data_IF_148011239882
#
_entry.id   IF_148011239882
#
_cell.length_a   1.000
_cell.length_b   1.000
_cell.length_c   1.000
_cell.angle_alpha   90.00
_cell.angle_beta   90.00
_cell.angle_gamma   90.00
#
_symmetry.space_group_name_H-M   'P 1'
#
loop_
_entity.id
_entity.type
_entity.pdbx_description
1 polymer ?
#
# COMPACT_ATOMS: atom_id res chain seq x y z
N UNK A 1 -9.78 -11.73 -0.61
CA UNK A 1 -9.67 -10.54 0.51
C UNK A 1 -8.19 -11.03 0.92
N UNK A 2 -8.00 -12.62 1.57
CA UNK A 2 -7.28 -13.21 2.42
C UNK A 2 -5.95 -13.24 0.94
N UNK A 3 -5.76 -13.23 0.04
CA UNK A 3 -5.11 -12.84 -1.82
C UNK A 3 -4.12 -11.58 -1.07
N UNK A 4 -5.29 -10.34 -0.93
CA UNK A 4 -4.69 -9.54 -0.67
C UNK A 4 -3.81 -8.94 0.41
N UNK A 5 -4.14 -9.68 1.66
CA UNK A 5 -3.20 -10.20 2.66
C UNK A 5 -2.11 -10.43 2.34
N UNK A 6 -2.15 -11.42 1.72
CA UNK A 6 -0.62 -12.25 1.35
C UNK A 6 0.11 -11.30 0.50
N UNK A 7 -0.68 -10.89 -0.36
CA UNK A 7 0.39 -9.84 -1.40
C UNK A 7 0.84 -8.28 -0.77
N UNK A 8 0.32 -8.20 0.02
CA UNK A 8 0.44 -6.74 0.91
C UNK A 8 1.57 -7.15 1.98
N UNK A 9 1.43 -8.40 2.44
CA UNK A 9 2.89 -8.95 3.60
C UNK A 9 3.88 -9.00 2.78
N UNK A 10 3.80 -9.51 1.17
CA UNK A 10 5.42 -9.39 0.82
C UNK A 10 5.97 -8.22 0.36
N UNK A 11 4.94 -6.55 0.37
CA UNK A 11 5.51 -5.83 -0.05
C UNK A 11 6.72 -5.25 0.39
N UNK A 12 7.91 -5.12 0.07
CA UNK A 12 9.58 -4.70 0.72
C UNK A 12 9.31 -3.59 1.84
N UNK A 13 10.43 -3.52 2.51
CA UNK A 13 10.63 -2.53 3.57
C UNK A 13 11.04 -1.20 2.20
N UNK A 14 10.93 0.08 2.85
CA UNK A 14 10.91 0.81 2.22
C UNK A 14 10.31 0.92 0.52
N UNK A 15 9.46 0.65 0.34
CA UNK A 15 8.71 0.72 -1.23
C UNK A 15 6.78 0.56 -0.94
N UNK A 16 6.43 1.13 -1.74
CA UNK A 16 5.06 1.53 -1.68
C UNK A 16 4.11 0.64 -2.81
N UNK A 17 2.83 -0.10 -2.80
CA UNK A 17 2.56 -0.45 -4.29
C UNK A 17 0.92 0.53 -4.22
N UNK A 18 0.43 0.74 -5.24
CA UNK A 18 -0.82 1.74 -5.53
C UNK A 18 -1.97 0.41 -5.27
N UNK A 19 -3.20 1.02 -4.49
CA UNK A 19 -4.62 0.28 -4.99
C UNK A 19 -4.62 -0.32 -6.44
N UNK A 20 -4.71 -0.07 -7.11
CA UNK A 20 -5.12 -0.18 -8.32
C UNK A 20 -4.14 -0.72 -8.43
N UNK A 21 -2.66 -0.91 -8.86
CA UNK A 21 -2.11 -2.02 -9.24
C UNK A 21 -2.20 -3.10 -7.88
N UNK A 22 -2.08 -3.01 -7.07
CA UNK A 22 -2.60 -4.56 -6.39
C UNK A 22 -4.08 -5.13 -6.59
N UNK A 23 -4.96 -4.37 -7.21
CA UNK A 23 -6.36 -4.66 -7.55
C UNK A 23 -5.98 -5.02 -9.09
N UNK A 24 -5.01 -5.04 -10.12
CA UNK A 24 -4.73 -5.68 -11.49
C UNK A 24 -4.26 -7.15 -11.04
N UNK A 25 -3.59 -7.22 -9.87
CA UNK A 25 -2.57 -8.60 -9.90
C UNK A 25 -3.35 -9.51 -9.35
N UNK A 26 -4.35 -9.42 -8.45
CA UNK A 26 -5.53 -9.93 -7.74
C UNK A 26 -6.13 -11.14 -8.68
N UNK A 27 -6.40 -12.41 -8.22
CA UNK A 27 -7.01 -13.27 -9.43
C UNK A 27 -8.43 -13.35 -9.81
N UNK A 28 -9.03 -12.21 -8.87
CA UNK A 28 -10.38 -11.58 -9.60
C UNK A 28 -10.64 -10.21 -9.72
N UNK A 29 -9.21 -9.86 -10.43
CA UNK A 29 -9.22 -8.34 -10.39
C UNK A 29 -9.94 -7.21 -9.86
N UNK A 30 -9.41 -6.34 -9.23
CA UNK A 30 -10.48 -5.40 -8.62
C UNK A 30 -9.90 -3.98 -8.59
N UNK A 31 -10.90 -3.05 -8.25
CA UNK A 31 -10.61 -1.74 -7.93
C UNK A 31 -10.15 -1.13 -6.88
N UNK A 32 -8.86 -0.14 -7.39
CA UNK A 32 -8.02 0.12 -6.33
C UNK A 32 -9.48 0.52 -5.19
N UNK A 33 -10.78 1.53 -5.35
CA UNK A 33 -11.53 1.57 -4.50
C UNK A 33 -11.93 0.34 -3.88
N UNK A 34 -12.05 -1.26 -3.92
CA UNK A 34 -12.26 -2.18 -3.59
C UNK A 34 -11.54 -2.97 -2.79
N UNK A 35 -9.96 -2.63 -3.00
CA UNK A 35 -8.64 -2.70 -2.17
C UNK A 35 -9.11 -2.06 -1.09
N UNK A 36 -9.12 -0.71 -1.34
CA UNK A 36 -9.02 0.40 -0.10
C UNK A 36 -10.55 0.08 0.89
N UNK A 37 -11.10 -0.77 0.38
CA UNK A 37 -12.72 -0.99 1.28
C UNK A 37 -12.18 -2.14 1.79
N UNK A 38 -11.08 -3.69 1.19
CA UNK A 38 -10.84 -4.73 2.01
C UNK A 38 -9.81 -4.00 2.54
N UNK A 39 -8.77 -3.11 3.08
CA UNK A 39 -7.77 -2.67 3.52
C UNK A 39 -8.70 -2.17 5.02
N UNK A 40 -9.57 -1.71 4.80
CA UNK A 40 -10.00 -1.27 6.71
C UNK A 40 -10.35 -2.46 7.14
N UNK A 41 -10.28 -3.74 7.17
CA UNK A 41 -10.53 -4.99 7.56
C UNK A 41 -9.18 -5.81 8.04
N UNK A 42 -8.17 -4.72 7.29
CA UNK A 42 -6.54 -5.82 7.59
C UNK A 42 -6.55 -5.99 8.89
N UNK A 43 -5.86 -6.97 9.35
CA UNK A 43 -5.41 -7.56 10.74
C UNK A 43 -3.73 -6.95 11.08
N UNK A 44 -4.23 -6.39 12.63
CA UNK A 44 -2.71 -5.54 13.20
C UNK A 44 -1.74 -5.82 12.32
N UNK A 45 -1.24 -6.48 12.36
CA UNK A 45 0.18 -7.15 11.55
C UNK A 45 0.45 -6.69 10.49
N UNK A 46 -0.32 -6.53 10.10
CA UNK A 46 -0.53 -6.34 8.09
C UNK A 46 0.44 -5.01 7.52
N UNK A 47 1.53 -4.60 6.89
CA UNK A 47 2.33 -3.56 6.66
C UNK A 47 1.51 -2.38 5.36
N UNK A 48 0.43 -2.37 6.23
CA UNK A 48 -0.94 -1.85 5.24
C UNK A 48 -0.21 -0.40 4.99
N UNK A 49 0.69 0.37 5.81
CA UNK A 49 1.24 1.72 5.38
C UNK A 49 1.70 1.73 4.16
N UNK A 50 2.43 0.53 3.62
CA UNK A 50 2.52 -0.04 2.54
C UNK A 50 2.03 0.38 0.79
N UNK A 51 0.85 0.43 1.20
CA UNK A 51 -0.41 0.86 0.21
C UNK A 51 -0.96 1.99 -0.01
N UNK A 52 -1.36 2.42 -1.17
CA UNK A 52 -0.95 4.62 -1.32
C UNK A 52 -2.06 4.21 -2.26
N UNK A 53 -2.47 5.61 -2.68
CA UNK A 53 -2.90 6.32 -4.22
C UNK A 53 -1.78 6.00 -5.53
N UNK A 54 -1.89 5.39 -6.48
CA UNK A 54 -1.21 5.21 -7.29
C UNK A 54 -0.55 6.73 -7.96
N UNK A 55 -0.62 7.35 -7.44
CA UNK A 55 -0.24 9.36 -7.62
C UNK A 55 0.77 8.87 -6.13
N UNK A 56 1.13 8.56 -5.44
CA UNK A 56 2.11 8.52 -4.31
C UNK A 56 1.17 9.21 -3.20
N UNK A 57 -0.06 9.23 -2.95
CA UNK A 57 -0.74 9.94 -2.50
C UNK A 57 -1.10 8.97 -0.82
N UNK A 58 -0.64 9.47 0.81
CA UNK A 58 -1.75 8.95 1.33
C UNK A 58 -3.39 9.52 1.03
N UNK A 59 -4.16 8.70 0.90
CA UNK A 59 -5.71 8.23 0.99
C UNK A 59 -6.55 8.38 2.35
N UNK A 60 -5.72 7.72 3.86
CA UNK A 60 -6.87 7.58 4.66
C UNK A 60 -6.78 9.12 5.23
N UNK A 61 -5.55 9.97 4.75
CA UNK A 61 -5.69 11.51 6.02
C UNK A 61 -6.95 11.67 5.89
N UNK A 62 -7.88 11.78 4.86
CA UNK A 62 -9.10 12.39 4.28
C UNK A 62 -9.94 12.00 5.57
N UNK A 63 -9.63 10.50 5.64
CA UNK A 63 -10.81 9.75 6.64
C UNK A 63 -10.61 9.71 7.94
N UNK A 64 -9.08 9.64 8.46
CA UNK A 64 -8.85 9.52 9.53
C UNK A 64 -7.78 10.42 9.68
N UNK A 65 -7.35 11.62 9.69
CA UNK A 65 -5.70 12.40 9.65
C UNK A 65 -5.26 11.78 10.68
N UNK A 66 -5.05 10.63 11.89
CA UNK A 66 -4.39 10.25 13.03
C UNK A 66 -3.90 9.11 12.31
N UNK A 67 -4.65 8.33 11.67
CA UNK A 67 -4.24 7.40 10.44
C UNK A 67 -3.21 7.67 9.74
N UNK A 68 -3.33 8.90 8.82
CA UNK A 68 -2.65 9.48 7.48
C UNK A 68 -1.58 9.96 8.35
N UNK A 69 -1.24 10.28 9.54
CA UNK A 69 0.19 10.52 10.04
C UNK A 69 0.78 9.32 9.99
N UNK A 70 0.26 8.42 11.05
CA UNK A 70 1.04 6.99 11.30
C UNK A 70 1.20 6.43 10.26
N UNK A 71 0.24 6.42 9.04
CA UNK A 71 0.98 5.82 7.60
C UNK A 71 2.55 6.47 7.19
N UNK A 72 2.52 8.17 7.33
CA UNK A 72 3.51 8.62 6.62
C UNK A 72 5.10 8.55 7.89
N UNK A 73 4.72 8.39 9.02
CA UNK A 73 5.34 7.82 9.82
C UNK A 73 5.91 6.97 9.93
N UNK A 74 5.61 5.57 9.59
CA UNK A 74 6.02 4.30 9.47
C UNK A 74 6.68 4.17 8.18
N UNK A 75 6.76 4.86 6.68
CA UNK A 75 7.01 4.71 5.81
C UNK A 75 8.40 5.57 5.79
N UNK A 76 8.34 7.09 6.84
CA UNK A 76 9.73 7.53 6.91
C UNK A 76 10.52 6.46 7.38
N UNK A 77 9.93 5.82 8.66
CA UNK A 77 10.93 5.19 9.38
C UNK A 77 11.66 3.59 8.34
N UNK A 78 11.31 3.55 7.41
CA UNK A 78 11.51 2.60 6.46
C UNK A 78 12.61 3.21 5.06
N UNK A 79 12.74 4.51 5.36
CA UNK A 79 13.29 5.29 4.26
C UNK A 79 13.04 5.86 3.31
N UNK A 80 11.39 6.05 3.19
CA UNK A 80 10.36 6.77 2.43
C UNK A 80 10.48 7.74 2.19
N UNK A 81 10.61 8.88 1.12
CA UNK A 81 11.04 10.39 1.09
C UNK A 81 9.35 10.27 0.81
N UNK A 82 9.15 11.75 0.49
CA UNK A 82 7.65 12.54 0.61
C UNK A 82 8.45 13.94 -0.46
N UNK A 83 7.27 14.31 -1.88
CA UNK A 83 7.37 15.25 -2.48
C UNK A 83 6.06 15.86 -2.88
N UNK A 84 6.09 17.10 -2.00
CA UNK A 84 4.87 18.09 -2.00
C UNK A 84 3.48 16.83 -1.35
N UNK A 85 3.83 16.21 -0.29
CA UNK A 85 2.69 14.89 1.07
C UNK A 85 2.75 13.97 -0.42
N UNK A 86 3.93 13.58 -1.47
CA UNK A 86 3.03 12.28 -2.01
C UNK A 86 4.73 12.00 -2.02
N UNK A 87 4.62 10.46 -2.07
CA UNK A 87 5.77 9.60 -1.86
C UNK A 87 6.36 9.69 -3.27
N UNK A 88 7.64 9.64 -3.73
CA UNK A 88 8.33 9.40 -4.62
C UNK A 88 8.28 8.30 -5.77
N UNK A 89 8.05 8.73 -6.97
CA UNK A 89 7.89 7.36 -7.60
C UNK A 89 9.09 6.28 -7.52
N UNK A 90 10.34 6.79 -7.53
CA UNK A 90 11.09 5.51 -6.82
C UNK A 90 10.92 4.40 -6.05
N UNK A 91 10.15 4.88 -4.98
CA UNK A 91 9.39 4.25 -3.85
C UNK A 91 8.41 2.92 -4.67
N UNK A 92 7.89 3.43 -5.51
CA UNK A 92 6.80 2.51 -6.26
C UNK A 92 7.13 0.87 -6.99
N UNK A 93 7.26 -0.16 -5.65
CA UNK A 93 7.57 -1.56 -6.42
C UNK A 93 6.46 -1.94 -7.18
N UNK A 94 6.80 -2.55 -8.17
CA UNK A 94 6.07 -2.99 -9.38
C UNK A 94 5.53 -4.37 -8.98
N UNK A 95 4.08 -4.23 -8.75
CA UNK A 95 2.92 -5.07 -7.97
C UNK A 95 2.87 -6.44 -9.00
N UNK A 96 3.26 -6.72 -10.28
CA UNK A 96 3.06 -8.12 -10.76
C UNK A 96 4.51 -9.02 -10.23
N UNK A 97 5.57 -7.90 -9.51
CA UNK A 97 6.42 -9.21 -8.50
C UNK A 97 6.65 -9.64 -7.76
N UNK A 98 5.41 -8.80 -7.01
CA UNK A 98 4.77 -9.69 -5.52
C UNK A 98 4.36 -11.16 -5.92
N UNK A 99 4.04 -11.62 -6.95
CA UNK A 99 3.50 -12.95 -7.64
C UNK A 99 4.84 -14.09 -7.65
N UNK A 100 5.62 -13.18 -7.55
CA UNK A 100 7.31 -14.12 -7.58
C UNK A 100 8.05 -14.01 -6.13
N UNK A 101 7.88 -13.08 -5.75
CA UNK A 101 8.28 -13.51 -4.28
C UNK A 101 7.82 -14.58 -3.37
N UNK A 102 8.67 -14.93 -2.68
CA UNK A 102 8.42 -16.29 -2.22
C UNK A 102 7.76 -16.06 -0.45
N UNK A 103 7.27 -16.75 0.04
CA UNK A 103 6.62 -16.97 1.49
C UNK A 103 8.17 -16.24 2.11
#
# INVERSE_FOLDING_TARGET
MEELFVLVKKIPSGTVVGYGAIGRILPNRVSGLVVGRWMHHCPPNLPWWRVLGGDGSIKIDKLDPEAGLLQRQKLIAEGVTFNNDKVDEEFFFPAEALLTLGD
#
